data_IF_605136381001
#
_entry.id   IF_605136381001
#
_cell.length_a   1.000
_cell.length_b   1.000
_cell.length_c   1.000
_cell.angle_alpha   90.00
_cell.angle_beta   90.00
_cell.angle_gamma   90.00
#
_symmetry.space_group_name_H-M   'P 1'
#
loop_
_entity.id
_entity.type
_entity.pdbx_description
1 polymer ?
#
# COMPACT_ATOMS: atom_id res chain seq x y z
N UNK A 1 0.99 14.11 6.50
CA UNK A 1 0.48 13.55 5.68
C UNK A 1 -0.68 13.40 6.01
N UNK A 2 -1.94 13.72 4.75
CA UNK A 2 -3.37 13.27 5.05
C UNK A 2 -3.55 11.95 4.23
N UNK A 3 -4.12 11.34 4.96
CA UNK A 3 -4.46 10.37 3.83
C UNK A 3 -6.26 10.03 3.56
N UNK A 4 -6.27 9.53 2.34
CA UNK A 4 -7.65 9.95 1.47
C UNK A 4 -7.63 8.74 0.85
N UNK A 5 -8.74 8.16 0.55
CA UNK A 5 -9.69 7.26 0.28
C UNK A 5 -10.58 7.22 -0.07
N UNK A 6 -11.66 6.51 -0.90
CA UNK A 6 -12.51 6.32 -1.39
C UNK A 6 -13.66 5.53 -0.80
N UNK A 7 -14.70 5.88 0.32
CA UNK A 7 -15.78 4.89 1.45
C UNK A 7 -16.06 3.63 0.65
N UNK A 8 -16.17 3.59 -0.46
CA UNK A 8 -16.59 2.27 -0.96
C UNK A 8 -15.03 1.47 -1.71
N UNK A 9 -14.19 1.81 -1.96
CA UNK A 9 -13.02 1.44 -2.02
C UNK A 9 -12.75 1.04 -0.82
N UNK A 10 -12.98 1.16 0.18
CA UNK A 10 -12.33 1.09 1.56
C UNK A 10 -13.04 -0.54 1.99
N UNK A 11 -15.01 -0.61 1.72
CA UNK A 11 -15.01 -1.65 2.06
C UNK A 11 -15.30 -2.70 1.30
N UNK A 12 -14.82 -2.46 0.14
CA UNK A 12 -14.46 -3.66 -1.03
C UNK A 12 -13.29 -4.18 -0.71
N UNK A 13 -12.05 -3.14 -0.61
CA UNK A 13 -10.99 -3.79 -0.05
C UNK A 13 -10.63 -4.37 1.27
N UNK A 14 -11.71 -4.23 2.07
CA UNK A 14 -12.21 -4.79 3.48
C UNK A 14 -12.80 -6.37 3.15
N UNK A 15 -13.55 -6.27 2.31
CA UNK A 15 -14.31 -7.36 2.42
C UNK A 15 -13.29 -8.34 1.17
N UNK A 16 -12.48 -8.05 -0.31
CA UNK A 16 -11.53 -8.92 -0.52
C UNK A 16 -10.70 -9.12 0.23
N UNK A 17 -10.01 -8.59 1.04
CA UNK A 17 -8.70 -9.04 1.26
C UNK A 17 -8.58 -9.33 2.61
N UNK A 18 -9.94 -8.49 3.46
CA UNK A 18 -9.77 -8.37 4.96
C UNK A 18 -8.99 -7.27 5.46
N UNK A 19 -8.05 -6.33 4.65
CA UNK A 19 -7.29 -5.35 5.18
C UNK A 19 -7.48 -3.99 5.09
N UNK A 20 -8.19 -3.36 6.37
CA UNK A 20 -8.64 -1.73 6.12
C UNK A 20 -7.20 -0.48 5.78
N UNK A 21 -7.57 0.24 4.96
CA UNK A 21 -6.63 1.27 4.64
C UNK A 21 -6.11 2.62 5.76
N UNK A 22 -7.07 1.56 7.10
CA UNK A 22 -6.45 2.37 9.17
C UNK A 22 -5.13 1.74 8.85
N UNK A 23 -5.06 0.63 8.67
CA UNK A 23 -4.06 -0.69 8.56
C UNK A 23 -2.67 -0.01 7.50
N UNK A 24 -3.85 0.26 6.50
CA UNK A 24 -2.35 0.79 5.90
C UNK A 24 -1.55 2.10 6.13
N UNK A 25 -2.70 2.79 6.66
CA UNK A 25 -1.44 4.07 7.09
C UNK A 25 -0.55 3.79 8.35
N UNK A 26 -1.13 2.73 9.29
CA UNK A 26 -0.15 2.47 10.14
C UNK A 26 1.14 1.51 9.49
N UNK A 27 0.86 1.00 8.32
CA UNK A 27 1.91 0.64 8.24
C UNK A 27 3.24 1.33 7.78
N UNK A 28 2.42 2.09 6.45
CA UNK A 28 3.28 3.30 6.03
C UNK A 28 3.88 4.14 6.95
N UNK A 29 3.34 4.28 8.01
CA UNK A 29 4.20 5.48 9.37
C UNK A 29 4.97 4.94 9.88
N UNK A 30 4.54 3.29 9.85
CA UNK A 30 5.92 2.30 10.71
C UNK A 30 7.47 2.60 10.27
N UNK A 31 7.77 2.68 9.46
CA UNK A 31 9.04 3.27 8.66
C UNK A 31 9.98 2.02 7.77
N UNK A 32 9.37 0.84 8.80
CA UNK A 32 9.88 -0.58 7.65
C UNK A 32 9.27 -0.81 6.82
N UNK A 33 9.21 -0.18 5.89
CA UNK A 33 8.90 -0.49 4.47
C UNK A 33 9.76 -0.05 2.90
N UNK A 34 9.32 -0.70 2.01
CA UNK A 34 10.45 -0.84 1.19
C UNK A 34 9.26 -0.39 -0.02
N UNK A 35 9.67 0.95 -0.99
CA UNK A 35 8.38 2.08 -1.82
C UNK A 35 9.15 2.08 -3.50
N UNK A 36 8.50 1.66 -4.34
CA UNK A 36 9.26 1.74 -5.94
C UNK A 36 7.72 2.37 -6.58
N UNK A 37 8.36 3.05 -7.37
CA UNK A 37 7.14 3.54 -8.23
C UNK A 37 6.67 2.45 -9.13
N UNK A 38 4.88 2.57 -9.30
CA UNK A 38 4.38 1.03 -9.84
C UNK A 38 4.10 1.37 -11.78
N UNK A 39 4.65 1.00 -12.41
CA UNK A 39 5.04 0.87 -13.66
C UNK A 39 4.24 -0.02 -14.34
N UNK A 40 3.42 -0.64 -13.63
CA UNK A 40 2.82 -2.13 -14.41
C UNK A 40 2.00 -1.72 -15.55
N UNK A 41 1.48 -0.50 -15.72
CA UNK A 41 0.44 0.04 -16.44
C UNK A 41 0.65 1.55 -16.60
N UNK A 42 -0.26 2.07 -17.63
CA UNK A 42 0.20 3.64 -17.88
C UNK A 42 -1.36 4.10 -17.01
N UNK A 43 -0.56 4.78 -15.81
CA UNK A 43 -1.46 5.32 -14.98
C UNK A 43 -1.28 6.66 -15.87
N UNK A 44 -2.72 7.62 -15.29
CA UNK A 44 -2.88 9.18 -15.80
C UNK A 44 -2.34 9.76 -14.30
N UNK A 45 -1.43 8.90 -13.58
CA UNK A 45 -1.15 9.59 -11.70
C UNK A 45 -0.29 8.69 -11.57
N UNK A 46 1.07 9.67 -10.93
CA UNK A 46 2.36 8.22 -10.79
C UNK A 46 1.60 7.68 -9.82
N UNK A 47 2.01 6.29 -9.60
CA UNK A 47 1.62 5.24 -8.57
C UNK A 47 2.16 4.73 -7.93
N UNK A 48 2.49 4.77 -6.43
CA UNK A 48 3.77 3.57 -6.12
C UNK A 48 3.02 2.48 -5.00
N UNK A 49 4.07 1.73 -5.22
CA UNK A 49 3.76 0.28 -4.22
C UNK A 49 4.45 0.35 -3.02
N UNK A 50 4.03 0.55 -1.84
CA UNK A 50 4.70 -0.16 -0.75
C UNK A 50 4.19 -1.28 0.00
N UNK A 51 6.13 -1.67 0.35
CA UNK A 51 5.10 -3.01 0.69
C UNK A 51 6.08 -2.76 2.06
N UNK A 52 5.50 -3.42 3.47
CA UNK A 52 5.71 -3.34 5.11
C UNK A 52 5.28 -4.08 5.47
N UNK A 53 5.34 -4.71 6.74
CA UNK A 53 4.85 -5.55 7.82
C UNK A 53 3.47 -5.03 8.71
N UNK A 54 2.43 -6.24 8.48
CA UNK A 54 1.60 -6.07 9.25
C UNK A 54 1.39 -7.42 9.70
N UNK A 55 1.14 -7.29 11.50
CA UNK A 55 1.20 -8.61 12.39
C UNK A 55 1.93 -9.58 11.35
N UNK A 56 3.04 -9.59 11.10
CA UNK A 56 3.88 -10.85 10.52
C UNK A 56 3.77 -10.90 9.29
N UNK A 57 2.52 -10.55 8.60
CA UNK A 57 2.40 -10.90 7.08
C UNK A 57 3.05 -9.33 6.37
N UNK A 58 3.39 -9.70 5.19
CA UNK A 58 3.97 -8.60 4.23
C UNK A 58 2.89 -8.02 3.35
N UNK A 59 2.46 -6.93 3.58
CA UNK A 59 1.23 -6.34 2.98
C UNK A 59 1.76 -5.69 1.71
N UNK A 60 0.92 -5.21 0.80
CA UNK A 60 1.29 -4.47 0.04
C UNK A 60 0.37 -3.43 -0.73
N UNK A 61 0.31 -2.27 -0.65
CA UNK A 61 -0.22 -0.72 -0.65
C UNK A 61 0.10 -0.41 -1.92
N UNK A 62 -0.89 -0.12 -2.70
CA UNK A 62 -1.06 0.84 -3.47
C UNK A 62 -1.62 2.16 -3.11
N UNK A 63 -0.45 3.56 -3.48
CA UNK A 63 -0.84 4.86 -2.96
C UNK A 63 -0.37 5.71 -4.35
N UNK A 64 -0.98 7.09 -4.29
CA UNK A 64 -0.21 7.79 -5.39
C UNK A 64 -0.20 9.29 -4.10
N UNK A 65 0.88 10.07 -3.94
CA UNK A 65 1.19 11.17 -3.31
C UNK A 65 1.37 12.64 -3.59
N UNK A 66 1.20 13.25 -2.98
CA UNK A 66 1.23 14.81 -3.14
C UNK A 66 2.17 15.12 -2.23
N UNK A 67 2.20 16.49 -2.34
CA UNK A 67 3.75 17.37 -1.01
C UNK A 67 2.74 16.94 0.46
N UNK A 68 1.46 17.00 0.44
CA UNK A 68 0.48 17.16 1.71
C UNK A 68 -0.54 15.52 1.79
N UNK A 69 -0.69 15.07 0.77
CA UNK A 69 -1.82 13.80 0.27
C UNK A 69 -1.06 12.57 -0.05
N UNK A 70 -1.56 11.75 0.49
CA UNK A 70 -1.64 10.10 0.06
C UNK A 70 -3.13 9.44 0.24
N UNK A 71 -3.06 9.47 -1.33
CA UNK A 71 -4.37 8.64 -1.78
C UNK A 71 -3.96 7.30 -1.94
N UNK A 72 -4.69 6.51 -0.40
CA UNK A 72 -5.01 4.98 -1.00
C UNK A 72 -5.55 4.06 -1.64
N UNK A 73 -5.42 3.72 -2.75
CA UNK A 73 -5.96 2.90 -4.40
C UNK A 73 -6.20 1.51 -3.75
N UNK A 74 -5.50 0.67 -3.03
CA UNK A 74 -5.65 -0.63 -2.63
C UNK A 74 -4.36 -1.13 -1.66
N UNK A 75 -5.05 -2.30 -0.65
CA UNK A 75 -4.46 -2.67 -0.22
C UNK A 75 -4.56 -4.33 -0.13
N UNK A 76 -3.43 -5.09 0.36
CA UNK A 76 -3.52 -6.75 0.02
C UNK A 76 -2.43 -7.23 0.54
N UNK A 77 -2.47 -8.65 0.76
CA UNK A 77 -1.24 -9.42 1.11
C UNK A 77 -0.46 -9.45 -0.25
N UNK A 78 1.07 -9.45 0.29
CA UNK A 78 2.01 -9.25 -0.79
C UNK A 78 2.21 -10.57 -1.42
N UNK A 79 2.33 -10.71 -2.57
CA UNK A 79 2.73 -11.96 -3.57
C UNK A 79 3.88 -12.25 -3.48
N UNK A 80 4.67 -13.39 -3.59
CA UNK A 80 5.53 -14.02 -2.88
C UNK A 80 6.61 -13.34 -3.61
N UNK A 81 6.91 -12.89 -4.63
CA UNK A 81 7.85 -12.29 -5.30
C UNK A 81 7.96 -10.72 -4.67
N UNK A 82 6.63 -10.24 -4.34
CA UNK A 82 7.07 -8.69 -3.59
C UNK A 82 7.17 -9.12 -2.01
N UNK A 83 7.13 -10.22 -1.23
CA UNK A 83 7.27 -10.84 -0.47
C UNK A 83 8.91 -10.56 -0.56
N UNK A 84 9.68 -11.61 -1.36
CA UNK A 84 11.01 -11.27 -1.75
C UNK A 84 11.64 -10.36 -1.87
N UNK A 85 11.32 -8.97 -2.37
CA UNK A 85 11.69 -7.80 -2.28
C UNK A 85 11.77 -6.65 -1.39
N UNK A 86 10.35 -6.95 -0.52
CA UNK A 86 10.47 -6.75 0.94
C UNK A 86 11.49 -6.92 1.85
N UNK A 87 11.56 -8.24 2.10
CA UNK A 87 12.68 -9.32 2.73
C UNK A 87 14.74 -8.81 2.13
N UNK A 88 14.62 -8.85 1.30
CA UNK A 88 15.83 -8.48 0.57
C UNK A 88 16.34 -7.00 0.68
N UNK A 89 15.43 -5.80 0.86
CA UNK A 89 15.57 -4.74 0.74
C UNK A 89 15.12 -3.68 1.90
N UNK A 90 14.63 -4.49 3.16
CA UNK A 90 14.34 -3.57 4.57
C UNK A 90 15.86 -3.44 5.17
#
# INVERSE_FOLDING_TARGET
MRYIYDPDKQTLNLKKHGLSFEDAQAVIESGDTVTFEDRRFAYDEVRYLTLGLLRGEVVAISTTETDTTIRIFSMRKAEKNEQKIYFENR
#
